data_IF_680115786566
#
_entry.id   IF_680115786566
#
_cell.length_a   1.000
_cell.length_b   1.000
_cell.length_c   1.000
_cell.angle_alpha   90.00
_cell.angle_beta   90.00
_cell.angle_gamma   90.00
#
_symmetry.space_group_name_H-M   'P 1'
#
loop_
_entity.id
_entity.type
_entity.pdbx_description
1 polymer ?
#
# COMPACT_ATOMS: atom_id res chain seq x y z
N UNK A 1 47.66 -32.68 -24.94
CA UNK A 1 47.26 -32.35 -26.46
C UNK A 1 46.47 -31.78 -26.89
N UNK A 2 46.44 -30.34 -27.15
CA UNK A 2 46.42 -30.20 -28.79
C UNK A 2 45.25 -30.79 -29.54
N UNK A 3 44.74 -29.17 -30.02
CA UNK A 3 45.19 -28.60 -31.59
C UNK A 3 43.72 -28.83 -31.96
N UNK A 4 43.37 -27.13 -32.16
CA UNK A 4 42.90 -26.68 -33.64
C UNK A 4 42.31 -27.06 -34.28
N UNK A 5 40.82 -26.56 -35.05
CA UNK A 5 41.35 -25.11 -36.47
C UNK A 5 40.11 -25.02 -36.73
N UNK A 6 39.56 -23.90 -36.65
CA UNK A 6 39.62 -22.66 -37.93
C UNK A 6 38.36 -22.93 -38.76
N UNK A 7 37.58 -21.62 -39.14
CA UNK A 7 37.40 -21.10 -40.40
C UNK A 7 36.35 -21.70 -41.10
N UNK A 8 34.79 -20.43 -40.92
CA UNK A 8 34.95 -19.57 -42.25
C UNK A 8 33.33 -18.97 -42.60
N UNK A 9 33.87 -17.18 -43.26
CA UNK A 9 32.90 -16.79 -43.48
C UNK A 9 31.79 -17.59 -43.94
N UNK A 10 30.39 -16.93 -44.61
CA UNK A 10 29.93 -16.57 -45.43
C UNK A 10 28.38 -15.47 -45.22
N UNK A 11 29.14 -14.36 -45.92
CA UNK A 11 28.34 -13.30 -46.33
C UNK A 11 26.65 -13.92 -46.99
N UNK A 12 25.78 -13.47 -47.05
CA UNK A 12 24.41 -13.28 -48.11
C UNK A 12 23.63 -11.94 -47.66
N UNK A 13 23.69 -11.34 -48.32
CA UNK A 13 23.13 -10.21 -48.72
C UNK A 13 21.70 -10.62 -49.71
N UNK A 14 20.60 -9.68 -49.03
CA UNK A 14 19.18 -9.43 -50.12
C UNK A 14 18.13 -8.92 -49.79
N UNK A 15 17.96 -7.51 -49.98
CA UNK A 15 17.27 -7.19 -51.32
C UNK A 15 16.23 -7.05 -50.66
N UNK A 16 16.02 -5.24 -50.93
CA UNK A 16 14.53 -4.59 -50.09
C UNK A 16 14.36 -4.74 -51.61
N UNK A 17 12.97 -4.90 -52.24
CA UNK A 17 11.94 -3.76 -53.53
C UNK A 17 11.53 -2.38 -53.05
N UNK A 18 12.24 -2.00 -53.66
CA UNK A 18 11.38 -0.23 -54.02
C UNK A 18 10.17 -0.69 -54.81
N UNK A 19 8.81 0.51 -54.07
CA UNK A 19 7.39 0.67 -54.86
C UNK A 19 7.83 2.50 -55.58
N UNK A 20 7.30 2.34 -56.42
CA UNK A 20 7.42 3.72 -57.09
C UNK A 20 6.15 4.22 -56.59
N UNK A 21 6.59 5.65 -56.70
CA UNK A 21 5.95 6.96 -56.66
C UNK A 21 4.57 6.88 -57.95
N UNK A 22 3.45 7.31 -58.00
CA UNK A 22 2.79 7.91 -59.07
C UNK A 22 1.65 9.37 -58.86
N UNK A 23 2.57 10.73 -58.93
CA UNK A 23 1.62 11.33 -59.05
C UNK A 23 0.17 11.29 -60.01
N UNK A 24 -0.71 11.96 -58.98
CA UNK A 24 -1.92 12.39 -60.10
C UNK A 24 -2.16 14.16 -59.78
N UNK A 25 -1.92 14.94 -60.62
CA UNK A 25 -1.98 16.32 -60.27
C UNK A 25 -4.01 16.40 -60.74
N UNK A 26 -4.12 17.84 -59.65
CA UNK A 26 -5.03 18.47 -59.49
C UNK A 26 -5.98 18.76 -60.44
N UNK A 27 -7.51 19.27 -59.89
CA UNK A 27 -8.49 20.19 -60.22
C UNK A 27 -8.98 21.29 -58.91
N UNK A 28 -8.62 22.35 -59.29
CA UNK A 28 -9.23 23.65 -58.50
C UNK A 28 -10.98 23.81 -58.48
N UNK A 29 -11.33 23.88 -57.54
CA UNK A 29 -12.95 24.92 -57.23
C UNK A 29 -13.14 24.74 -55.85
N UNK A 30 -13.47 26.21 -55.65
CA UNK A 30 -13.07 26.51 -53.99
C UNK A 30 -15.19 26.41 -53.78
N UNK A 31 -15.65 26.09 -52.48
CA UNK A 31 -16.97 26.06 -51.94
C UNK A 31 -16.92 25.63 -50.66
N UNK A 32 -17.50 26.86 -49.82
CA UNK A 32 -17.74 27.29 -48.25
C UNK A 32 -17.68 25.97 -46.98
N UNK A 33 -16.76 26.96 -46.17
CA UNK A 33 -17.37 26.46 -44.72
C UNK A 33 -18.29 26.21 -44.28
N UNK A 34 -18.20 25.43 -43.08
CA UNK A 34 -19.22 25.12 -41.88
C UNK A 34 -18.24 24.94 -40.86
N UNK A 35 -17.58 25.59 -40.47
CA UNK A 35 -16.81 25.63 -39.21
C UNK A 35 -17.27 26.84 -37.75
N UNK A 36 -18.64 26.49 -37.50
CA UNK A 36 -18.82 26.80 -36.96
C UNK A 36 -20.27 26.10 -35.94
N UNK A 37 -20.47 24.96 -36.15
CA UNK A 37 -21.50 23.85 -35.24
C UNK A 37 -20.50 22.92 -34.53
N UNK A 38 -19.27 22.71 -34.90
CA UNK A 38 -18.43 21.16 -34.21
C UNK A 38 -17.79 22.01 -32.83
N UNK A 39 -17.28 23.11 -32.93
CA UNK A 39 -16.69 23.77 -31.76
C UNK A 39 -18.02 23.79 -30.54
N UNK A 40 -19.26 23.95 -30.49
CA UNK A 40 -19.95 24.48 -29.20
C UNK A 40 -21.04 23.14 -28.66
N UNK A 41 -19.95 21.81 -29.72
CA UNK A 41 -20.89 20.68 -28.87
C UNK A 41 -19.69 20.44 -28.05
N UNK A 42 -18.37 20.42 -28.16
CA UNK A 42 -17.14 19.86 -27.82
C UNK A 42 -17.23 20.39 -26.12
N UNK A 43 -17.29 21.95 -26.33
CA UNK A 43 -17.28 22.53 -24.87
C UNK A 43 -18.64 22.29 -24.33
N UNK A 44 -19.54 22.13 -24.83
CA UNK A 44 -20.61 21.42 -23.46
C UNK A 44 -20.38 20.13 -22.87
N UNK A 45 -19.16 19.37 -23.57
CA UNK A 45 -19.18 17.91 -23.45
C UNK A 45 -18.08 18.19 -21.81
N UNK A 46 -17.44 19.12 -21.85
CA UNK A 46 -16.62 19.15 -21.15
C UNK A 46 -16.77 19.69 -19.16
N UNK A 47 -17.45 20.90 -19.42
CA UNK A 47 -17.96 21.58 -18.76
C UNK A 47 -18.99 20.65 -17.60
N UNK A 48 -19.09 19.49 -17.42
CA UNK A 48 -19.75 18.12 -16.67
C UNK A 48 -19.00 17.12 -16.02
N UNK A 49 -17.49 17.76 -16.22
CA UNK A 49 -16.42 16.65 -15.24
C UNK A 49 -16.07 17.26 -14.05
N UNK A 50 -16.52 18.55 -13.49
CA UNK A 50 -16.01 18.89 -12.55
C UNK A 50 -16.98 18.99 -11.47
N UNK A 51 -17.04 17.71 -10.95
CA UNK A 51 -17.77 17.81 -9.08
C UNK A 51 -18.02 16.30 -9.17
N UNK A 52 -17.29 15.11 -9.11
CA UNK A 52 -16.97 14.36 -8.63
C UNK A 52 -15.94 14.64 -7.80
N UNK A 53 -16.62 15.39 -6.48
CA UNK A 53 -16.15 15.83 -4.93
C UNK A 53 -16.57 14.26 -4.91
N UNK A 54 -16.09 13.21 -4.97
CA UNK A 54 -16.97 12.01 -4.00
C UNK A 54 -17.18 12.58 -2.72
N UNK A 55 -18.88 12.78 -2.44
CA UNK A 55 -19.79 12.73 -1.46
C UNK A 55 -18.83 11.41 -0.10
N UNK A 56 -17.05 11.74 0.67
CA UNK A 56 -17.78 10.45 1.73
C UNK A 56 -18.67 10.89 2.07
N UNK A 57 -19.28 9.77 2.45
CA UNK A 57 -20.24 9.17 3.53
C UNK A 57 -19.93 10.23 4.34
N UNK A 58 -20.84 10.82 5.40
CA UNK A 58 -20.35 11.41 6.43
C UNK A 58 -19.98 10.66 7.69
N UNK A 59 -19.70 9.62 7.21
CA UNK A 59 -18.59 8.80 8.28
C UNK A 59 -17.05 9.60 8.35
N UNK A 60 -17.08 10.10 9.77
CA UNK A 60 -15.99 10.40 10.14
C UNK A 60 -14.62 9.42 9.86
N UNK A 61 -14.81 8.31 10.36
CA UNK A 61 -13.78 7.61 10.33
C UNK A 61 -13.41 6.79 8.80
N UNK A 62 -14.06 7.27 7.52
CA UNK A 62 -13.74 7.01 6.68
C UNK A 62 -12.58 7.78 6.26
N UNK A 63 -11.63 7.03 5.87
CA UNK A 63 -9.77 8.06 5.38
C UNK A 63 -10.03 8.11 3.86
N UNK A 64 -10.14 6.87 3.17
CA UNK A 64 -10.65 6.97 1.23
C UNK A 64 -11.73 6.14 1.18
N UNK A 65 -12.27 6.34 0.23
CA UNK A 65 -13.42 5.99 -0.48
C UNK A 65 -14.70 6.17 0.14
N UNK A 66 -15.25 4.79 -0.07
CA UNK A 66 -16.72 4.45 0.40
C UNK A 66 -16.63 3.95 1.21
N UNK A 67 -17.70 4.01 2.23
CA UNK A 67 -18.27 3.51 3.46
C UNK A 67 -18.36 1.91 2.87
N UNK A 68 -18.27 1.03 3.60
CA UNK A 68 -18.22 -0.50 3.65
C UNK A 68 -18.45 -1.19 5.28
N UNK A 69 -18.72 -2.27 5.35
CA UNK A 69 -19.31 -2.93 6.73
C UNK A 69 -19.43 -4.36 6.71
N UNK A 70 -18.19 -5.39 5.25
CA UNK A 70 -18.33 -5.91 5.09
C UNK A 70 -17.25 -6.95 6.46
N UNK A 71 -17.67 -8.34 5.98
CA UNK A 71 -16.76 -9.01 7.09
C UNK A 71 -15.43 -8.98 7.13
N UNK A 72 -14.74 -9.36 8.18
CA UNK A 72 -12.60 -9.11 7.76
C UNK A 72 -12.86 -10.48 7.88
N UNK A 73 -11.63 -10.87 6.84
CA UNK A 73 -11.02 -12.14 6.70
C UNK A 73 -9.47 -11.81 7.41
N UNK A 74 -8.78 -12.97 8.05
CA UNK A 74 -7.56 -12.86 8.36
C UNK A 74 -6.94 -12.94 7.29
N UNK A 75 -5.85 -11.81 7.91
CA UNK A 75 -4.30 -12.10 6.71
C UNK A 75 -3.94 -13.46 6.48
N UNK A 76 -3.76 -14.15 7.22
CA UNK A 76 -3.05 -15.37 7.27
C UNK A 76 -3.74 -16.42 5.92
N UNK A 77 -5.11 -16.11 5.59
CA UNK A 77 -6.06 -17.12 4.85
C UNK A 77 -6.18 -16.65 3.32
N UNK A 78 -5.21 -15.57 3.44
CA UNK A 78 -4.94 -15.21 1.75
C UNK A 78 -4.20 -15.76 1.28
N UNK A 79 -3.96 -16.61 0.61
CA UNK A 79 -2.97 -17.41 0.22
C UNK A 79 -2.91 -17.41 -1.12
N UNK A 80 -3.79 -16.41 -2.14
CA UNK A 80 -3.67 -16.55 -3.35
C UNK A 80 -4.64 -15.03 -3.86
N UNK A 81 -4.67 -14.62 -5.43
CA UNK A 81 -5.78 -13.75 -5.85
C UNK A 81 -6.79 -13.89 -5.65
N UNK A 82 -7.62 -14.02 -4.11
CA UNK A 82 -8.89 -14.37 -4.47
C UNK A 82 -9.95 -13.50 -4.57
N UNK A 83 -9.81 -12.23 -4.62
CA UNK A 83 -10.72 -11.40 -5.27
C UNK A 83 -10.69 -9.81 -4.40
N UNK A 84 -11.76 -9.58 -3.98
CA UNK A 84 -12.07 -8.48 -3.02
C UNK A 84 -11.98 -8.87 -1.67
N UNK A 85 -11.39 -8.75 -0.64
CA UNK A 85 -11.10 -8.80 0.53
C UNK A 85 -11.64 -7.48 1.30
N UNK A 86 -12.36 -7.58 2.47
CA UNK A 86 -12.31 -7.09 3.58
C UNK A 86 -10.97 -7.34 4.82
N UNK A 87 -10.21 -7.00 5.15
CA UNK A 87 -9.00 -6.68 6.06
C UNK A 87 -9.14 -6.00 7.07
N UNK A 88 -8.46 -6.10 8.58
CA UNK A 88 -8.29 -5.18 10.00
C UNK A 88 -7.23 -5.14 10.02
N UNK A 89 -6.56 -3.97 10.66
CA UNK A 89 -4.78 -4.70 10.71
C UNK A 89 -4.19 -3.14 11.35
N UNK A 90 -3.27 -3.51 12.12
CA UNK A 90 -2.02 -2.30 12.32
C UNK A 90 -1.53 -2.04 11.37
N UNK A 91 -1.23 -0.81 10.90
CA UNK A 91 -0.03 -0.37 9.90
C UNK A 91 1.64 -0.46 10.89
N UNK A 92 2.32 -0.82 9.86
CA UNK A 92 3.44 -1.31 10.21
C UNK A 92 4.69 -0.32 9.42
N UNK A 93 4.80 0.17 8.34
CA UNK A 93 5.18 0.72 7.61
C UNK A 93 4.40 1.97 6.97
N UNK A 94 4.92 2.59 5.89
CA UNK A 94 4.55 3.56 4.78
C UNK A 94 5.45 4.10 3.95
N UNK A 95 5.05 4.00 3.05
CA UNK A 95 6.01 4.42 1.55
C UNK A 95 4.81 5.13 0.99
N UNK A 96 5.44 6.23 0.32
CA UNK A 96 5.00 7.52 -0.37
C UNK A 96 5.36 7.64 -1.79
N UNK A 97 5.23 7.69 -2.93
CA UNK A 97 6.32 8.00 -4.17
C UNK A 97 4.86 8.68 -5.48
N UNK A 98 5.89 9.64 -5.62
CA UNK A 98 4.92 10.51 -6.72
C UNK A 98 5.07 9.83 -8.03
N UNK A 99 3.90 9.46 -8.83
CA UNK A 99 3.93 8.73 -10.18
C UNK A 99 3.54 10.00 -11.33
N UNK A 100 3.94 9.64 -12.63
CA UNK A 100 3.28 10.35 -13.21
C UNK A 100 1.82 10.75 -13.64
N UNK A 101 1.22 11.86 -13.46
CA UNK A 101 -0.21 12.42 -14.20
C UNK A 101 -0.57 12.89 -12.32
N UNK A 102 -0.03 13.52 -11.76
CA UNK A 102 -0.26 14.01 -10.54
C UNK A 102 -1.09 13.26 -9.84
N UNK A 103 -0.53 11.95 -9.41
CA UNK A 103 -1.01 10.55 -8.72
C UNK A 103 0.48 10.48 -8.00
N UNK A 104 0.09 9.43 -6.80
CA UNK A 104 0.92 9.42 -5.67
C UNK A 104 0.64 7.74 -5.74
N UNK A 105 1.40 6.74 -5.62
CA UNK A 105 0.69 5.71 -4.58
C UNK A 105 1.45 5.69 -3.46
N UNK A 106 0.77 5.35 -2.56
CA UNK A 106 1.13 4.77 -1.16
C UNK A 106 0.72 3.96 -1.36
N UNK A 107 1.99 3.10 -0.37
CA UNK A 107 2.89 1.31 0.05
C UNK A 107 2.27 1.92 1.10
N UNK A 108 1.50 0.95 2.26
CA UNK A 108 1.49 0.77 3.39
C UNK A 108 1.60 -0.78 3.94
N UNK A 109 2.59 -1.50 4.81
CA UNK A 109 2.31 -2.96 5.20
C UNK A 109 1.17 -2.78 6.29
N UNK A 110 0.30 -3.82 6.25
CA UNK A 110 -0.59 -4.19 7.08
C UNK A 110 -0.66 -5.46 7.76
N UNK A 111 -0.74 -5.49 9.29
CA UNK A 111 -0.39 -6.81 10.09
C UNK A 111 -2.47 -6.99 10.89
N UNK A 112 -2.41 -8.28 10.94
CA UNK A 112 -3.61 -8.38 11.59
C UNK A 112 -2.91 -9.37 12.95
N UNK A 113 -1.45 -9.38 12.92
CA UNK A 113 -0.90 -10.28 13.98
C UNK A 113 -0.68 -11.92 13.32
N UNK A 114 -1.73 -11.70 12.32
CA UNK A 114 -1.94 -13.51 12.27
C UNK A 114 -0.22 -13.88 10.98
N UNK A 115 -0.78 -12.92 10.13
CA UNK A 115 0.39 -11.95 8.59
C UNK A 115 0.23 -11.10 8.26
N UNK A 116 1.45 -10.44 7.28
CA UNK A 116 1.10 -8.93 7.25
C UNK A 116 1.29 -9.10 5.35
N UNK A 117 -0.04 -8.16 5.04
CA UNK A 117 0.06 -8.02 3.43
C UNK A 117 0.53 -6.75 3.11
N UNK A 118 0.93 -6.10 2.27
CA UNK A 118 1.31 -4.79 1.49
C UNK A 118 0.10 -3.99 0.99
N UNK A 119 -1.00 -2.97 1.27
CA UNK A 119 -1.52 -2.32 0.25
C UNK A 119 -1.13 -1.58 -0.24
N UNK A 120 -1.49 -1.04 -1.79
CA UNK A 120 -1.19 -0.44 -2.13
C UNK A 120 -2.46 0.63 -2.88
N UNK A 121 -1.87 2.11 -2.57
CA UNK A 121 -3.03 3.03 -2.96
C UNK A 121 -2.23 3.70 -3.92
N UNK A 122 -3.65 4.27 -5.14
CA UNK A 122 -3.57 5.27 -5.60
C UNK A 122 -4.26 6.53 -5.25
N UNK A 123 -3.88 7.73 -4.84
CA UNK A 123 -4.45 8.71 -4.73
C UNK A 123 -3.49 10.21 -5.64
N UNK A 124 -4.47 11.15 -6.08
CA UNK A 124 -4.38 12.19 -5.83
C UNK A 124 -3.39 13.23 -5.37
N UNK A 125 -2.85 13.58 -5.86
CA UNK A 125 -1.55 14.83 -5.23
C UNK A 125 -2.53 15.99 -4.07
N UNK A 126 -3.17 16.28 -4.55
CA UNK A 126 -3.92 16.97 -3.58
C UNK A 126 -4.54 16.46 -2.30
N UNK A 127 -4.99 14.83 -2.52
CA UNK A 127 -5.76 14.04 -1.14
C UNK A 127 -4.35 13.56 -1.03
N UNK A 128 -3.45 13.34 -1.17
CA UNK A 128 -2.11 12.27 -0.40
C UNK A 128 -1.98 13.13 1.18
N UNK A 129 -2.60 14.62 1.59
CA UNK A 129 -1.74 14.72 2.66
C UNK A 129 -3.03 14.59 3.41
N UNK A 130 -4.02 14.54 3.43
CA UNK A 130 -5.31 14.57 4.20
C UNK A 130 -5.12 12.54 4.51
N UNK A 131 -4.89 11.60 3.62
CA UNK A 131 -4.80 10.54 3.57
C UNK A 131 -3.68 10.26 4.66
N UNK A 132 -2.07 10.38 4.10
CA UNK A 132 -1.27 10.45 5.10
C UNK A 132 -1.01 10.91 6.55
N UNK A 133 -2.34 11.65 6.81
CA UNK A 133 -2.41 12.47 8.30
C UNK A 133 -2.87 11.10 9.07
N UNK A 134 -3.14 10.33 8.37
CA UNK A 134 -3.98 9.45 9.67
C UNK A 134 -3.55 7.73 9.24
N UNK A 135 -2.61 7.55 7.70
CA UNK A 135 -1.97 6.54 7.48
C UNK A 135 -0.51 6.23 8.13
N UNK A 136 -0.11 6.45 9.08
CA UNK A 136 1.37 6.00 10.20
C UNK A 136 1.32 4.82 10.59
N UNK A 137 2.62 4.71 10.99
CA UNK A 137 2.95 3.43 11.55
C UNK A 137 2.67 3.68 13.34
N UNK A 138 1.99 2.33 13.17
CA UNK A 138 0.78 2.38 14.75
C UNK A 138 -0.45 2.62 14.60
N UNK A 139 -0.90 3.53 14.14
CA UNK A 139 -2.12 3.48 13.89
C UNK A 139 -3.30 1.85 12.68
N UNK A 140 -4.65 1.80 13.02
CA UNK A 140 -5.14 0.37 12.79
C UNK A 140 -6.42 1.08 11.65
N UNK A 141 -6.27 0.23 10.92
CA UNK A 141 -7.37 0.24 9.62
C UNK A 141 -7.80 -0.89 9.45
N UNK A 142 -9.05 -0.76 8.82
CA UNK A 142 -10.13 -1.20 8.17
C UNK A 142 -10.16 -1.16 6.36
N UNK A 143 -9.54 -2.00 5.36
CA UNK A 143 -9.64 -1.46 4.46
C UNK A 143 -9.91 -3.14 3.44
N UNK A 144 -10.79 -2.13 2.52
CA UNK A 144 -11.09 -3.37 1.58
C UNK A 144 -10.74 -2.80 0.57
N UNK A 145 -10.09 -4.30 -0.38
CA UNK A 145 -9.76 -3.19 -1.42
C UNK A 145 -9.34 -5.10 -2.78
N UNK A 146 -9.13 -5.69 -3.40
CA UNK A 146 -8.60 -6.27 -4.46
C UNK A 146 -7.35 -7.04 -3.97
N UNK A 147 -7.69 -8.45 -4.00
CA UNK A 147 -5.73 -9.31 -4.01
C UNK A 147 -5.26 -9.66 -5.05
N UNK A 148 -4.45 -9.02 -5.55
CA UNK A 148 -3.46 -9.32 -6.77
C UNK A 148 -1.93 -9.61 -6.25
N UNK A 149 -1.39 -10.46 -7.17
CA UNK A 149 0.03 -11.02 -7.35
C UNK A 149 0.61 -9.53 -7.63
N UNK A 150 1.80 -9.40 -7.51
CA UNK A 150 2.40 -8.02 -7.63
C UNK A 150 3.69 -8.33 -9.02
N UNK A 151 3.66 -7.90 -10.02
CA UNK A 151 4.26 -8.03 -10.82
C UNK A 151 5.99 -7.88 -11.10
N UNK A 152 6.06 -7.64 -9.86
CA UNK A 152 7.81 -7.43 -9.83
C UNK A 152 8.32 -8.30 -8.45
N UNK A 153 7.44 -8.45 -7.40
CA UNK A 153 7.93 -9.48 -6.53
C UNK A 153 7.45 -10.40 -6.22
N UNK A 154 6.18 -10.43 -7.02
CA UNK A 154 5.55 -12.07 -6.97
C UNK A 154 4.83 -12.10 -5.50
N UNK A 155 4.85 -11.21 -4.69
CA UNK A 155 4.21 -11.13 -3.69
C UNK A 155 2.16 -10.73 -3.62
N UNK A 156 1.50 -11.10 -2.63
CA UNK A 156 0.69 -10.76 -2.92
C UNK A 156 0.05 -9.82 -2.28
N UNK A 157 -0.58 -8.68 -2.81
CA UNK A 157 -0.60 -7.62 -1.87
C UNK A 157 -2.04 -6.83 -2.62
N UNK A 158 -2.75 -5.83 -1.90
CA UNK A 158 -3.96 -5.44 -1.98
C UNK A 158 -4.00 -4.17 -2.52
N UNK A 159 -4.51 -4.37 -3.91
CA UNK A 159 -4.47 -3.38 -4.90
C UNK A 159 -6.25 -2.93 -4.94
N UNK A 160 -6.19 -1.67 -5.95
CA UNK A 160 -7.80 -1.25 -6.13
C UNK A 160 -8.45 -0.95 -4.90
N UNK A 161 -7.86 -0.36 -3.93
CA UNK A 161 -8.82 -0.33 -2.46
C UNK A 161 -10.11 0.77 -3.02
N UNK A 162 -11.04 0.01 -2.57
CA UNK A 162 -12.29 0.79 -2.51
C UNK A 162 -12.66 1.31 -1.36
N UNK A 163 -12.38 1.01 -0.10
CA UNK A 163 -12.52 1.67 1.11
C UNK A 163 -10.89 1.65 2.08
N UNK A 164 -11.16 2.40 2.65
CA UNK A 164 -9.98 2.87 4.12
C UNK A 164 -10.73 3.09 5.29
N UNK A 165 -10.93 2.56 6.07
CA UNK A 165 -11.89 3.26 7.29
C UNK A 165 -10.81 3.20 9.00
N UNK A 166 -10.46 3.89 9.63
CA UNK A 166 -9.73 4.12 10.70
C UNK A 166 -11.07 3.49 11.45
N UNK A 167 -10.07 2.38 12.67
CA UNK A 167 -10.33 1.18 13.48
C UNK A 167 -9.97 1.88 15.10
N UNK A 168 -10.41 1.58 15.90
CA UNK A 168 -9.56 1.65 17.63
C UNK A 168 -8.91 0.17 17.62
N UNK A 169 -7.78 0.43 18.27
CA UNK A 169 -6.53 -0.72 18.47
C UNK A 169 -7.50 -1.55 19.17
N UNK A 170 -7.21 -2.51 18.66
CA UNK A 170 -7.79 -3.99 18.88
C UNK A 170 -6.80 -5.61 19.26
N UNK A 171 -6.04 -4.67 19.75
CA UNK A 171 -5.39 -5.87 20.21
C UNK A 171 -5.82 -5.96 21.50
N UNK A 172 -5.56 -7.12 21.73
CA UNK A 172 -6.14 -7.50 23.69
C UNK A 172 -4.58 -7.75 24.53
N UNK A 173 -4.55 -5.94 25.31
CA UNK A 173 -3.67 -6.20 26.25
C UNK A 173 -3.56 -7.50 27.57
N UNK A 174 -2.33 -7.59 27.45
CA UNK A 174 -2.65 -8.34 28.58
C UNK A 174 -2.75 -7.75 29.86
N UNK A 175 -3.37 -8.13 30.80
CA UNK A 175 -3.44 -6.96 32.45
C UNK A 175 -3.27 -7.99 33.36
N UNK A 176 -2.56 -7.41 34.41
CA UNK A 176 -3.03 -8.02 35.82
C UNK A 176 -4.03 -7.81 36.79
N UNK A 177 -5.26 -8.87 36.58
CA UNK A 177 -6.29 -8.55 37.70
C UNK A 177 -6.39 -8.82 38.61
N UNK A 178 -5.11 -9.87 39.08
CA UNK A 178 -5.06 -9.54 40.57
C UNK A 178 -5.37 -8.29 41.62
N UNK A 179 -6.15 -8.98 42.85
CA UNK A 179 -6.65 -7.94 43.77
C UNK A 179 -5.09 -7.54 44.34
N UNK A 180 -4.24 -8.45 44.66
CA UNK A 180 -3.34 -7.90 45.81
C UNK A 180 -1.92 -8.45 44.72
N UNK A 181 -1.12 -7.35 44.31
CA UNK A 181 -0.24 -7.85 43.16
C UNK A 181 1.14 -7.87 43.39
N UNK A 182 1.96 -8.64 42.69
CA UNK A 182 3.02 -9.22 43.36
C UNK A 182 4.07 -8.44 43.42
N UNK A 183 5.67 -8.35 43.94
CA UNK A 183 6.28 -7.76 43.50
C UNK A 183 7.35 -8.88 42.86
N UNK A 184 7.76 -8.61 41.44
CA UNK A 184 8.75 -9.39 40.91
C UNK A 184 10.10 -9.26 41.37
N UNK A 185 10.82 -9.97 41.93
CA UNK A 185 11.65 -9.62 42.52
C UNK A 185 13.80 -10.26 41.87
N UNK A 186 13.04 -11.44 40.31
CA UNK A 186 14.21 -11.42 40.07
C UNK A 186 13.48 -11.44 38.15
N UNK A 187 14.03 -10.44 37.51
CA UNK A 187 13.56 -9.87 35.77
C UNK A 187 14.94 -10.01 35.05
N UNK A 188 15.03 -10.52 34.41
CA UNK A 188 15.88 -10.37 33.66
C UNK A 188 15.70 -9.54 32.18
N UNK A 189 16.05 -8.37 31.88
CA UNK A 189 16.19 -7.69 30.58
C UNK A 189 17.09 -7.90 29.65
N UNK A 190 16.92 -7.90 28.13
CA UNK A 190 18.08 -8.10 27.16
C UNK A 190 19.36 -7.36 27.43
N UNK A 191 19.74 -7.21 28.14
CA UNK A 191 20.95 -6.95 29.08
C UNK A 191 21.90 -8.39 29.17
N UNK A 192 20.61 -8.98 29.84
CA UNK A 192 21.36 -10.45 30.47
C UNK A 192 20.96 -11.32 29.18
N UNK A 193 22.73 -11.29 28.50
CA UNK A 193 22.58 -12.18 26.92
C UNK A 193 22.52 -13.50 26.79
N UNK A 194 21.27 -13.99 25.98
CA UNK A 194 20.84 -15.17 25.86
C UNK A 194 19.61 -15.56 26.86
N UNK A 195 19.29 -14.65 27.31
CA UNK A 195 18.65 -15.14 28.66
C UNK A 195 16.90 -14.07 28.80
N UNK A 196 17.34 -12.70 28.33
CA UNK A 196 16.18 -11.71 27.74
C UNK A 196 16.18 -11.50 27.01
N UNK A 197 15.13 -10.98 26.46
CA UNK A 197 14.74 -9.97 24.74
C UNK A 197 14.30 -9.18 25.14
N UNK A 198 13.47 -8.69 26.24
CA UNK A 198 13.06 -7.22 26.79
C UNK A 198 13.64 -5.76 27.27
N UNK A 199 13.34 -4.80 26.66
CA UNK A 199 13.46 -3.88 26.98
C UNK A 199 13.27 -3.22 28.65
N UNK A 200 14.65 -2.84 29.38
CA UNK A 200 14.24 -2.24 30.47
C UNK A 200 12.88 -1.55 30.81
N UNK A 201 13.04 -0.17 29.75
CA UNK A 201 12.50 0.53 30.13
C UNK A 201 10.45 0.15 30.07
N UNK A 202 10.31 -1.00 28.72
CA UNK A 202 8.99 -1.56 28.67
C UNK A 202 8.56 -2.18 29.52
N UNK A 203 9.45 -3.02 30.22
CA UNK A 203 9.21 -3.69 31.56
C UNK A 203 9.01 -3.09 32.34
N UNK A 204 9.66 -1.60 32.83
CA UNK A 204 8.90 -1.09 34.11
C UNK A 204 8.07 -0.25 33.71
N UNK A 205 7.73 -0.19 32.39
CA UNK A 205 6.74 0.83 31.69
C UNK A 205 4.93 -0.01 32.08
N UNK A 206 5.28 -1.45 31.56
CA UNK A 206 4.00 -2.76 32.31
C UNK A 206 4.09 -3.05 33.61
N UNK A 207 4.96 -3.17 34.24
CA UNK A 207 4.66 -3.04 35.71
C UNK A 207 3.84 -1.84 36.19
N UNK A 208 4.31 -0.50 35.90
CA UNK A 208 3.71 0.46 36.32
C UNK A 208 2.09 0.78 36.06
N UNK A 209 1.80 0.50 34.52
CA UNK A 209 0.74 -0.09 33.79
C UNK A 209 -0.09 -0.73 34.45
N UNK A 210 0.28 -2.31 35.11
CA UNK A 210 -0.28 -3.11 35.62
C UNK A 210 -0.53 -2.62 37.29
N UNK A 211 0.07 -1.32 38.10
CA UNK A 211 0.05 -1.06 39.34
C UNK A 211 1.00 -2.04 40.23
N UNK A 212 2.03 -2.60 39.50
CA UNK A 212 2.88 -3.09 40.76
C UNK A 212 3.24 -2.02 41.47
N UNK A 213 3.84 -2.33 42.79
CA UNK A 213 4.47 -1.66 43.48
C UNK A 213 5.89 -1.31 43.16
N UNK A 214 6.69 -2.05 43.06
CA UNK A 214 8.13 -2.40 42.88
C UNK A 214 8.46 -3.55 41.82
N UNK A 215 9.40 -3.27 40.97
CA UNK A 215 10.05 -4.69 40.89
C UNK A 215 11.85 -4.66 40.56
N UNK A 216 12.00 -5.43 40.65
CA UNK A 216 13.94 -5.82 40.81
C UNK A 216 14.05 -6.16 39.08
N UNK A 217 14.82 -5.54 38.77
CA UNK A 217 15.55 -6.18 37.33
C UNK A 217 17.30 -6.70 37.86
N UNK A 218 17.08 -7.84 37.24
CA UNK A 218 18.53 -8.58 37.93
C UNK A 218 19.63 -9.12 37.36
N UNK A 219 19.87 -8.66 36.27
CA UNK A 219 20.57 -9.17 34.83
C UNK A 219 21.93 -9.39 35.23
N UNK A 220 22.05 -10.63 34.52
CA UNK A 220 23.71 -11.19 34.32
C UNK A 220 25.33 -10.46 34.50
N UNK A 221 25.66 -9.93 34.68
CA UNK A 221 26.94 -9.18 34.89
C UNK A 221 26.95 -8.10 35.23
N UNK A 222 26.14 -7.75 35.17
CA UNK A 222 25.77 -6.32 35.39
C UNK A 222 26.47 -5.46 37.01
N UNK A 223 26.68 -4.50 37.62
CA UNK A 223 27.16 -4.24 38.93
C UNK A 223 26.57 -3.02 38.84
#
# INVERSE_FOLDING_TARGET
GSENTSDTKKSGTSDFPKASNKKNEAKTGPDKKPEKKFEKKFEKKFERKGDFRRKYDNDPDIVYGRSFDDEEMAIEKIDGPIGEVTIKGKILTVESREIRNEKTIIMFAVTDFTDTIMLKLFARNDDVADILAYIAPGNFVKAKGVVTVDKYDSDLSISSIVGLKKIPDFTSKREDTAAEKRVELHCHTKMSDMDGVSDVKDIVKCAMRWGHKAIAITDHGDV
#
